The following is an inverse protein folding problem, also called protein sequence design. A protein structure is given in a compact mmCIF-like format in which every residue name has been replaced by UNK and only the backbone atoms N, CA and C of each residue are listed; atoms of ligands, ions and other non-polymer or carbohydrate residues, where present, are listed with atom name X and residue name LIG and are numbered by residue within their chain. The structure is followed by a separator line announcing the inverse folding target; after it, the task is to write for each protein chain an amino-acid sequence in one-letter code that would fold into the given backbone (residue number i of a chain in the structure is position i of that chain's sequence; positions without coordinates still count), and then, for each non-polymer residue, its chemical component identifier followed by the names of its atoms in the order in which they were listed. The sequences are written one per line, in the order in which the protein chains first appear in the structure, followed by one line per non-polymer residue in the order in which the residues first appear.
data_IF_322645094096
#
_entry.id   IF_322645094096
#
_cell.length_a   1.000
_cell.length_b   1.000
_cell.length_c   1.000
_cell.angle_alpha   90.00
_cell.angle_beta   90.00
_cell.angle_gamma   90.00
#
_symmetry.space_group_name_H-M   'P 1'
#
loop_
_entity.id
_entity.type
_entity.pdbx_description
1 polymer ?
#
# COMPACT_ATOMS: atom_id res chain seq x y z
N UNK A 1 -3.49 11.13 1.58
CA UNK A 1 -4.86 11.36 0.84
C UNK A 1 -5.14 10.06 0.18
N UNK A 2 -3.79 9.47 -0.54
CA UNK A 2 -3.77 8.22 -1.44
C UNK A 2 -4.54 7.31 -0.97
N UNK A 3 -4.56 6.83 0.18
CA UNK A 3 -5.21 6.12 1.30
C UNK A 3 -6.85 6.05 1.86
N UNK A 4 -6.80 6.20 2.62
CA UNK A 4 -8.48 6.33 2.91
C UNK A 4 -9.11 7.47 2.32
N UNK A 5 -8.67 8.47 2.23
CA UNK A 5 -9.34 9.50 1.58
C UNK A 5 -9.81 8.58 0.12
N UNK A 6 -8.86 8.24 -0.54
CA UNK A 6 -9.07 8.15 -2.03
C UNK A 6 -10.09 6.95 -1.63
N UNK A 7 -9.79 5.82 -0.68
CA UNK A 7 -11.05 4.77 -0.57
C UNK A 7 -12.86 5.51 0.06
N UNK A 8 -12.72 6.47 0.74
CA UNK A 8 -13.68 7.29 0.65
C UNK A 8 -14.63 8.20 -0.23
N UNK A 9 -13.73 8.53 -1.37
CA UNK A 9 -14.22 9.00 -2.99
C UNK A 9 -14.81 7.86 -3.66
N UNK A 10 -14.35 6.62 -3.30
CA UNK A 10 -14.77 5.99 -4.02
C UNK A 10 -15.92 5.46 -3.74
N UNK A 11 -16.25 5.07 -2.66
CA UNK A 11 -17.30 4.48 -1.26
C UNK A 11 -17.01 3.21 -1.12
N UNK A 12 -15.29 3.74 -0.45
CA UNK A 12 -15.42 1.85 -0.33
C UNK A 12 -14.15 1.97 1.58
N UNK A 13 -14.39 2.83 2.35
CA UNK A 13 -14.26 3.01 3.42
C UNK A 13 -13.92 1.43 3.96
N UNK A 14 -12.93 0.98 4.51
CA UNK A 14 -12.83 -0.35 5.68
C UNK A 14 -12.87 -1.36 4.12
N UNK A 15 -13.15 -0.85 2.96
CA UNK A 15 -12.75 -2.50 2.34
C UNK A 15 -11.44 -1.98 1.68
N UNK A 16 -10.65 -0.70 1.23
CA UNK A 16 -9.66 -0.15 0.82
C UNK A 16 -9.08 0.63 1.63
N UNK A 17 -7.79 1.12 1.43
CA UNK A 17 -7.16 2.44 2.02
C UNK A 17 -6.86 2.38 3.76
N UNK A 18 -7.32 1.19 4.26
CA UNK A 18 -6.89 0.74 5.49
C UNK A 18 -6.08 -0.83 5.25
N UNK A 19 -5.68 -1.02 6.71
CA UNK A 19 -5.12 -2.36 7.46
C UNK A 19 -6.19 -2.82 8.11
N UNK A 20 -6.85 -3.54 7.93
CA UNK A 20 -7.88 -3.84 9.35
C UNK A 20 -9.04 -5.08 8.46
N UNK A 21 -9.20 -6.16 9.43
CA UNK A 21 -9.92 -7.14 9.44
C UNK A 21 -11.01 -7.43 8.25
N UNK A 22 -11.35 -8.12 7.07
CA UNK A 22 -12.34 -8.03 6.16
C UNK A 22 -11.72 -7.23 5.11
N UNK A 23 -10.71 -5.81 5.23
CA UNK A 23 -10.34 -5.22 4.41
C UNK A 23 -9.94 -6.38 3.17
N UNK A 24 -9.34 -5.92 1.81
CA UNK A 24 -9.07 -6.25 0.54
C UNK A 24 -7.62 -6.06 1.14
N UNK A 25 -6.74 -7.61 0.85
CA UNK A 25 -5.04 -7.70 0.90
C UNK A 25 -4.90 -6.93 0.07
N UNK A 26 -4.28 -5.63 0.05
CA UNK A 26 -4.12 -4.65 -1.23
C UNK A 26 -2.77 -4.00 -0.23
N UNK A 27 -1.58 -4.62 -0.31
CA UNK A 27 -0.23 -4.08 0.32
C UNK A 27 0.71 -3.18 -0.31
N UNK A 28 1.11 -2.63 0.75
CA UNK A 28 3.34 -2.02 0.26
C UNK A 28 4.06 -2.36 1.43
N UNK A 29 4.84 -3.41 1.12
CA UNK A 29 6.05 -3.11 1.98
C UNK A 29 6.68 -2.37 1.51
N UNK A 30 7.74 -1.34 2.48
CA UNK A 30 8.29 -0.21 2.01
C UNK A 30 9.56 -0.48 2.81
N UNK A 31 10.60 -0.22 2.30
CA UNK A 31 11.87 0.34 2.50
C UNK A 31 12.26 1.40 3.13
N UNK A 32 11.33 2.41 4.19
CA UNK A 32 12.08 3.35 4.66
C UNK A 32 9.95 3.58 5.66
N UNK A 33 10.31 4.68 6.04
CA UNK A 33 9.57 5.38 6.49
C UNK A 33 8.39 6.60 5.88
N UNK A 34 7.42 6.55 5.35
CA UNK A 34 6.87 7.33 4.64
C UNK A 34 6.06 8.57 4.98
N UNK A 35 6.37 8.78 6.57
CA UNK A 35 5.57 9.46 7.82
C UNK A 35 7.00 10.72 7.66
N UNK A 36 8.33 10.15 7.51
CA UNK A 36 9.66 10.85 8.17
C UNK A 36 9.65 11.09 6.89
N UNK A 37 9.93 11.06 5.55
CA UNK A 37 10.70 10.86 3.97
C UNK A 37 9.55 10.37 3.34
N UNK A 38 8.85 10.90 2.37
CA UNK A 38 7.62 10.65 1.55
C UNK A 38 8.24 9.99 -0.36
N UNK A 39 10.15 10.49 -0.14
CA UNK A 39 10.53 9.93 -1.16
C UNK A 39 10.35 8.55 -1.03
N UNK A 40 10.25 7.74 -0.28
CA UNK A 40 10.56 6.12 -0.39
C UNK A 40 8.97 5.42 -1.54
N UNK A 41 7.91 6.69 -1.36
CA UNK A 41 7.23 6.32 -2.26
C UNK A 41 7.15 6.26 -3.76
N UNK A 42 8.36 7.92 -4.27
CA UNK A 42 8.55 8.40 -5.43
C UNK A 42 9.33 7.14 -6.60
N UNK A 43 8.99 7.51 -7.70
CA UNK A 43 10.26 6.75 -8.62
C UNK A 43 9.45 5.90 -9.35
N UNK A 44 10.01 5.21 -9.62
CA UNK A 44 9.34 3.21 -9.86
C UNK A 44 9.11 2.18 -9.34
N UNK A 45 9.29 2.59 -7.93
CA UNK A 45 8.66 2.03 -6.87
C UNK A 45 10.00 1.08 -6.07
N UNK A 46 11.47 1.92 -6.48
CA UNK A 46 12.75 0.80 -6.14
C UNK A 46 12.88 0.54 -4.71
N UNK A 47 12.04 1.78 -3.99
CA UNK A 47 11.69 0.96 -2.60
C UNK A 47 10.21 0.60 -2.00
N UNK A 48 10.03 -0.20 -3.05
CA UNK A 48 8.52 -1.10 -2.48
C UNK A 48 9.54 -2.66 -2.88
N UNK A 49 9.39 -3.42 -1.22
CA UNK A 49 10.41 -4.38 -1.13
C UNK A 49 9.04 -5.51 -1.68
N UNK A 50 7.67 -5.38 -1.18
CA UNK A 50 6.90 -6.10 -1.68
C UNK A 50 5.56 -5.62 -1.98
N UNK A 51 4.66 -6.10 -2.99
CA UNK A 51 3.51 -5.54 -3.33
C UNK A 51 2.01 -6.83 -3.75
N UNK A 52 1.54 -6.22 -2.74
CA UNK A 52 0.44 -7.57 -2.95
C UNK A 52 -0.61 -6.70 -3.58
N UNK A 53 -1.24 -7.25 -3.90
CA UNK A 53 -2.68 -6.68 -4.62
C UNK A 53 -4.08 -7.59 -4.70
N UNK A 54 -4.93 -7.71 -4.03
CA UNK A 54 -6.00 -8.50 -4.03
C UNK A 54 -5.83 -9.94 -3.45
N UNK A 55 -4.66 -10.04 -2.45
CA UNK A 55 -4.08 -10.88 -1.81
C UNK A 55 -2.62 -11.69 -2.70
N UNK A 56 -2.78 -11.45 -3.82
CA UNK A 56 -1.74 -12.25 -4.93
C UNK A 56 -0.56 -11.47 -4.78
N UNK A 57 0.91 -12.08 -4.43
CA UNK A 57 1.78 -11.07 -4.66
C UNK A 57 2.51 -10.86 -5.84
N UNK A 58 2.43 -9.91 -6.48
CA UNK A 58 3.15 -9.11 -7.60
C UNK A 58 4.36 -8.69 -7.56
N UNK A 59 5.04 -7.93 -6.44
CA UNK A 59 6.54 -8.21 -6.29
C UNK A 59 7.20 -8.40 -4.92
N UNK A 60 7.88 -9.31 -4.94
CA UNK A 60 8.61 -9.48 -3.71
C UNK A 60 10.49 -9.73 -3.43
N UNK A 61 11.18 -8.77 -3.45
CA UNK A 61 12.21 -8.98 -3.03
C UNK A 61 13.11 -9.29 -1.48
N UNK A 62 12.12 -9.52 -0.65
CA UNK A 62 12.63 -10.20 0.26
C UNK A 62 13.30 -11.51 0.74
N UNK A 63 13.22 -12.41 -0.18
CA UNK A 63 13.60 -13.65 -0.71
C UNK A 63 15.04 -14.23 -0.60
#
# INVERSE_FOLDING_TARGET
SATSVAAQILQREGELGCIAAGAIADLLVVDGDPLSDISCLVGQGEQLAMIVQGGHVHKNTLA
#
